data_IF_178523986211
#
_entry.id   IF_178523986211
#
_cell.length_a   1.000
_cell.length_b   1.000
_cell.length_c   1.000
_cell.angle_alpha   90.00
_cell.angle_beta   90.00
_cell.angle_gamma   90.00
#
_symmetry.space_group_name_H-M   'P 1'
#
loop_
_entity.id
_entity.type
_entity.pdbx_description
1 polymer ?
#
# COMPACT_ATOMS: atom_id res chain seq x y z
N UNK A 1 -2.46 24.56 -0.92
CA UNK A 1 -2.84 23.03 -0.37
C UNK A 1 -3.31 23.26 0.73
N UNK A 2 -4.92 22.61 1.45
CA UNK A 2 -5.10 22.84 2.58
C UNK A 2 -5.13 21.63 2.94
N UNK A 3 -4.26 20.73 4.56
CA UNK A 3 -4.79 19.40 4.96
C UNK A 3 -5.31 19.24 5.96
N UNK A 4 -5.67 18.46 6.08
CA UNK A 4 -6.76 18.14 7.28
C UNK A 4 -6.20 17.01 8.07
N UNK A 5 -5.50 17.22 9.20
CA UNK A 5 -5.08 15.89 9.56
C UNK A 5 -6.19 15.36 10.98
N UNK A 6 -5.99 14.39 11.40
CA UNK A 6 -6.86 13.98 12.20
C UNK A 6 -8.51 13.98 11.91
N UNK A 7 -9.01 14.11 10.89
CA UNK A 7 -10.05 14.48 10.17
C UNK A 7 -10.65 12.56 9.34
N UNK A 8 -11.28 12.15 10.46
CA UNK A 8 -12.36 10.67 9.58
C UNK A 8 -13.34 11.36 8.86
N UNK A 9 -13.13 10.42 7.53
CA UNK A 9 -14.56 10.71 6.30
C UNK A 9 -15.43 9.80 6.65
N UNK A 10 -17.02 10.17 7.63
CA UNK A 10 -17.92 8.81 7.62
C UNK A 10 -18.66 8.55 6.35
N UNK A 11 -19.24 9.87 5.33
CA UNK A 11 -20.14 9.01 4.94
C UNK A 11 -19.58 10.16 3.40
N UNK A 12 -19.79 9.79 2.49
CA UNK A 12 -20.13 10.92 1.14
C UNK A 12 -21.58 11.06 0.69
N UNK A 13 -22.05 11.79 0.76
CA UNK A 13 -23.38 12.52 -0.10
C UNK A 13 -23.40 13.77 -1.37
N UNK A 14 -23.23 12.93 -2.26
CA UNK A 14 -23.14 13.84 -3.15
C UNK A 14 -21.39 14.32 -3.68
N UNK A 15 -21.70 15.27 -3.58
CA UNK A 15 -19.94 15.95 -3.98
C UNK A 15 -19.68 16.66 -2.27
N UNK A 16 -20.33 15.93 -1.41
CA UNK A 16 -20.46 16.32 0.35
C UNK A 16 -19.76 15.34 1.36
N UNK A 17 -18.46 15.46 1.63
CA UNK A 17 -18.03 14.53 2.84
C UNK A 17 -18.20 14.85 4.07
N UNK A 18 -18.48 13.96 4.71
CA UNK A 18 -18.90 13.96 6.10
C UNK A 18 -17.81 13.74 6.86
N UNK A 19 -17.25 14.83 7.66
CA UNK A 19 -16.50 14.16 8.74
C UNK A 19 -16.68 13.99 10.59
N UNK A 20 -15.87 13.83 11.07
CA UNK A 20 -15.83 13.55 12.50
C UNK A 20 -16.08 15.40 12.66
N UNK A 21 -15.58 16.29 11.99
CA UNK A 21 -15.28 17.97 12.46
C UNK A 21 -16.24 18.56 11.86
N UNK A 22 -16.71 18.23 10.31
CA UNK A 22 -17.79 18.93 9.84
C UNK A 22 -17.90 18.57 8.41
N UNK A 23 -18.09 19.76 7.52
CA UNK A 23 -18.68 18.99 6.15
C UNK A 23 -17.61 20.09 5.19
N UNK A 24 -17.22 19.04 3.96
CA UNK A 24 -16.34 19.25 2.95
C UNK A 24 -17.30 19.20 1.55
N UNK A 25 -17.26 20.21 1.22
CA UNK A 25 -17.65 20.41 -0.55
C UNK A 25 -16.82 20.36 -1.13
N UNK A 26 -16.96 20.23 -2.61
CA UNK A 26 -15.67 20.03 -3.56
C UNK A 26 -16.32 19.68 -4.83
N UNK A 27 -15.84 20.21 -6.01
CA UNK A 27 -16.85 19.80 -7.20
C UNK A 27 -16.03 17.99 -8.00
N UNK A 28 -14.99 18.08 -7.40
CA UNK A 28 -14.78 16.42 -7.72
C UNK A 28 -14.26 15.98 -6.12
N UNK A 29 -13.99 14.73 -6.72
CA UNK A 29 -13.97 14.15 -5.37
C UNK A 29 -12.80 13.31 -5.40
N UNK A 30 -11.59 12.87 -5.01
CA UNK A 30 -10.63 11.67 -5.15
C UNK A 30 -10.36 10.66 -3.99
N UNK A 31 -10.86 9.01 -4.38
CA UNK A 31 -10.84 8.39 -2.86
C UNK A 31 -9.15 7.66 -3.54
N UNK A 32 -8.66 8.35 -2.53
CA UNK A 32 -6.66 7.82 -2.36
C UNK A 32 -6.60 6.50 -1.24
N UNK A 33 -7.91 6.27 -0.40
CA UNK A 33 -7.82 5.37 0.93
C UNK A 33 -6.96 4.37 0.80
N UNK A 34 -6.38 3.79 -0.12
CA UNK A 34 -5.81 2.54 -0.07
C UNK A 34 -6.73 1.15 -0.52
N UNK A 35 -7.63 1.14 0.34
CA UNK A 35 -9.02 0.28 0.19
C UNK A 35 -10.00 1.39 0.05
N UNK A 36 -10.84 1.60 -0.96
CA UNK A 36 -12.10 2.39 -0.61
C UNK A 36 -13.51 1.77 -0.31
N UNK A 37 -13.52 2.51 1.04
CA UNK A 37 -14.22 2.44 2.12
C UNK A 37 -15.84 2.73 1.47
N UNK A 38 -15.83 2.88 0.53
CA UNK A 38 -17.40 3.55 0.29
C UNK A 38 -17.61 1.86 -1.06
N UNK A 39 -18.54 1.04 -0.66
CA UNK A 39 -18.45 -0.21 -1.32
C UNK A 39 -19.93 -0.21 -2.04
N UNK A 40 -20.71 0.64 -2.15
CA UNK A 40 -21.89 1.15 -3.30
C UNK A 40 -22.12 0.91 -4.10
N UNK A 41 -21.07 1.52 -4.76
CA UNK A 41 -20.63 1.49 -6.41
C UNK A 41 -19.37 1.18 -6.84
N UNK A 42 -19.03 0.86 -7.99
CA UNK A 42 -18.12 0.20 -8.51
C UNK A 42 -17.63 -1.11 -7.95
N UNK A 43 -18.00 -1.75 -7.00
CA UNK A 43 -18.13 -3.27 -5.86
C UNK A 43 -16.43 -3.66 -5.80
N UNK A 44 -15.98 -2.92 -5.39
CA UNK A 44 -14.46 -2.61 -5.42
C UNK A 44 -13.95 -3.95 -4.17
N UNK A 45 -14.83 -4.38 -3.68
CA UNK A 45 -14.61 -5.64 -2.43
C UNK A 45 -14.29 -6.78 -3.23
N UNK A 46 -14.85 -6.95 -4.57
CA UNK A 46 -15.06 -8.03 -5.39
C UNK A 46 -13.52 -8.17 -6.11
N UNK A 47 -13.32 -6.86 -6.46
CA UNK A 47 -12.03 -6.73 -7.47
C UNK A 47 -10.82 -6.41 -7.16
N UNK A 48 -10.27 -5.98 -5.89
CA UNK A 48 -9.23 -5.79 -4.95
C UNK A 48 -9.20 -6.87 -3.76
N UNK A 49 -8.05 -6.95 -3.45
CA UNK A 49 -7.48 -7.89 -1.84
C UNK A 49 -6.10 -7.42 -1.58
N UNK A 50 -6.23 -7.73 -0.06
CA UNK A 50 -5.01 -7.17 0.79
C UNK A 50 -3.79 -8.35 0.62
N UNK A 51 -2.73 -8.02 0.59
CA UNK A 51 -1.83 -8.69 0.75
C UNK A 51 -0.73 -8.32 1.85
N UNK A 52 -0.22 -8.98 2.85
CA UNK A 52 0.55 -8.44 3.95
C UNK A 52 1.74 -8.94 3.29
N UNK A 53 3.03 -8.08 3.44
CA UNK A 53 4.25 -8.01 3.47
C UNK A 53 5.00 -7.66 5.20
N UNK A 54 6.00 -8.20 5.46
CA UNK A 54 6.77 -8.16 6.47
C UNK A 54 8.47 -7.67 6.32
N UNK A 55 8.70 -6.66 7.10
CA UNK A 55 9.88 -5.98 7.31
C UNK A 55 10.83 -6.42 8.28
N UNK A 56 12.01 -6.35 8.33
CA UNK A 56 12.94 -6.36 9.52
C UNK A 56 13.98 -5.74 9.43
N UNK A 57 14.40 -4.93 10.30
CA UNK A 57 15.58 -3.91 9.72
C UNK A 57 17.05 -4.84 11.28
N UNK A 58 18.47 -5.12 10.16
CA UNK A 58 18.97 -5.64 11.02
C UNK A 58 20.48 -4.41 11.19
N UNK A 59 20.59 -4.34 12.38
CA UNK A 59 21.88 -3.79 12.58
C UNK A 59 23.15 -4.61 12.77
N UNK A 60 24.40 -4.11 12.40
CA UNK A 60 25.40 -4.76 12.26
C UNK A 60 25.67 -6.39 10.78
N UNK A 61 24.31 -5.95 9.89
CA UNK A 61 24.11 -6.66 8.76
C UNK A 61 25.41 -5.96 7.80
N UNK A 62 26.19 -6.74 6.63
CA UNK A 62 27.10 -6.55 5.86
C UNK A 62 26.08 -5.47 4.82
N UNK A 63 26.61 -4.21 4.20
CA UNK A 63 26.06 -3.48 3.01
C UNK A 63 25.86 -4.08 2.02
N UNK A 64 24.87 -3.81 1.16
CA UNK A 64 24.69 -4.86 0.12
C UNK A 64 24.82 -3.71 -0.49
N UNK A 65 25.62 -2.35 -1.00
CA UNK A 65 25.41 -1.58 -1.98
C UNK A 65 24.37 -1.39 -3.31
N UNK A 66 23.03 -1.43 -2.56
CA UNK A 66 22.36 -1.41 -3.61
C UNK A 66 20.84 -1.41 -3.24
N UNK A 67 19.81 -2.09 -3.93
CA UNK A 67 18.42 -2.01 -4.20
C UNK A 67 17.73 -3.36 -4.48
N UNK A 68 17.83 -4.72 -3.98
CA UNK A 68 17.68 -5.61 -4.90
C UNK A 68 16.07 -6.25 -4.08
N UNK A 69 15.17 -6.96 -5.77
CA UNK A 69 14.26 -7.31 -5.65
C UNK A 69 14.31 -8.97 -6.01
N UNK A 70 13.88 -9.95 -5.36
CA UNK A 70 13.82 -11.39 -6.22
C UNK A 70 12.17 -10.95 -7.13
N UNK A 71 12.00 -11.91 -7.85
CA UNK A 71 11.82 -11.96 -8.82
C UNK A 71 10.37 -12.46 -8.49
N UNK A 72 10.65 -13.73 -7.94
CA UNK A 72 9.60 -14.41 -7.19
C UNK A 72 8.31 -13.97 -6.13
N UNK A 73 7.12 -14.92 -6.70
CA UNK A 73 5.66 -14.20 -5.84
C UNK A 73 6.12 -14.02 -4.27
N UNK A 74 7.14 -14.79 -3.72
CA UNK A 74 7.65 -14.58 -2.38
C UNK A 74 9.08 -14.39 -1.90
N UNK A 75 9.43 -13.58 -2.74
CA UNK A 75 10.61 -12.61 -3.18
C UNK A 75 10.74 -11.81 -1.82
N UNK A 76 12.21 -11.81 -1.39
CA UNK A 76 12.64 -11.05 -1.14
C UNK A 76 13.26 -10.22 -1.22
N UNK A 77 13.43 -8.42 -0.73
CA UNK A 77 14.07 -7.39 -1.05
C UNK A 77 14.95 -7.06 0.29
N UNK A 78 15.88 -6.82 -0.13
CA UNK A 78 17.19 -6.11 0.63
C UNK A 78 17.69 -4.71 0.02
N UNK A 79 17.82 -3.75 1.01
CA UNK A 79 18.68 -2.63 1.11
C UNK A 79 18.70 -1.71 2.27
N UNK A 80 19.84 -1.23 2.12
CA UNK A 80 20.42 -0.59 3.49
C UNK A 80 20.01 0.55 3.39
N UNK A 81 19.38 0.86 4.75
CA UNK A 81 19.29 2.46 5.21
C UNK A 81 20.33 2.84 6.27
N UNK A 82 20.80 4.31 6.84
CA UNK A 82 21.71 4.53 7.14
C UNK A 82 22.42 2.92 7.96
N UNK A 83 22.12 2.94 9.26
CA UNK A 83 23.32 1.15 9.25
C UNK A 83 22.63 0.71 9.43
N UNK A 84 21.31 0.08 8.76
CA UNK A 84 20.53 -0.91 8.87
C UNK A 84 20.56 -1.57 7.53
N UNK A 85 20.71 -2.80 7.32
CA UNK A 85 19.81 -3.82 6.09
C UNK A 85 18.51 -3.92 6.70
N UNK A 86 17.75 -3.77 5.77
CA UNK A 86 16.37 -4.06 5.72
C UNK A 86 16.04 -5.20 4.33
N UNK A 87 15.49 -6.25 5.23
CA UNK A 87 14.85 -7.16 4.46
C UNK A 87 13.53 -6.91 4.39
N UNK A 88 12.51 -7.35 3.10
CA UNK A 88 11.86 -8.00 3.41
C UNK A 88 10.94 -9.12 2.52
N UNK A 89 9.75 -8.97 2.71
CA UNK A 89 8.88 -10.97 2.02
C UNK A 89 8.51 -10.85 3.18
N UNK A 90 8.44 -12.19 3.21
CA UNK A 90 7.45 -13.40 4.01
C UNK A 90 5.62 -12.97 4.05
N UNK A 91 5.81 -12.64 2.52
CA UNK A 91 4.21 -12.40 2.20
C UNK A 91 3.22 -12.92 2.07
N UNK A 92 1.82 -13.17 2.26
CA UNK A 92 0.80 -13.76 1.83
C UNK A 92 -0.56 -12.86 2.10
N UNK A 93 -1.30 -13.50 1.44
CA UNK A 93 -3.03 -13.34 1.25
C UNK A 93 -3.31 -12.60 2.93
N UNK A 94 -3.84 -11.55 2.78
CA UNK A 94 -4.46 -11.15 4.28
C UNK A 94 -5.36 -12.43 4.90
N UNK A 95 -4.72 -12.53 5.79
CA UNK A 95 -6.51 -13.70 6.54
C UNK A 95 -5.98 -15.02 5.63
N UNK A 96 -4.71 -15.36 5.10
CA UNK A 96 -4.23 -17.04 5.11
C UNK A 96 -2.56 -16.90 5.48
N UNK A 97 -2.31 -18.13 5.85
CA UNK A 97 -1.22 -18.57 6.09
C UNK A 97 0.01 -18.34 5.58
N UNK A 98 1.06 -17.95 5.74
CA UNK A 98 2.48 -17.06 5.15
C UNK A 98 3.47 -17.53 5.72
N UNK A 99 4.68 -17.02 5.75
CA UNK A 99 6.19 -17.02 6.01
C UNK A 99 6.32 -15.87 7.04
N UNK A 100 5.81 -15.00 6.91
CA UNK A 100 5.73 -13.43 8.44
C UNK A 100 6.93 -13.62 8.61
N UNK A 101 6.97 -12.75 9.56
CA UNK A 101 8.66 -12.33 10.14
C UNK A 101 9.47 -13.63 9.96
N UNK A 102 9.05 -15.23 10.54
CA UNK A 102 9.98 -16.10 11.04
C UNK A 102 10.86 -16.61 9.86
N UNK A 103 9.98 -16.46 8.92
CA UNK A 103 10.72 -16.93 6.99
C UNK A 103 11.79 -15.71 7.31
N UNK A 104 11.23 -14.19 7.53
CA UNK A 104 12.89 -13.39 7.57
C UNK A 104 14.00 -13.50 8.27
N UNK A 105 13.41 -14.18 9.80
CA UNK A 105 14.26 -14.40 10.62
C UNK A 105 15.00 -15.61 10.56
N UNK A 106 14.53 -16.77 10.08
CA UNK A 106 14.99 -17.91 9.59
C UNK A 106 16.32 -17.38 8.51
N UNK A 107 16.10 -16.53 7.44
CA UNK A 107 17.13 -15.74 6.93
C UNK A 107 17.74 -15.43 6.87
N UNK A 108 17.75 -14.84 7.79
CA UNK A 108 18.62 -13.34 8.71
C UNK A 108 19.93 -14.53 9.51
N UNK A 109 19.14 -15.65 10.50
CA UNK A 109 20.13 -16.72 11.02
C UNK A 109 21.08 -16.78 9.97
N UNK A 110 20.57 -17.40 9.19
CA UNK A 110 21.64 -18.22 8.24
C UNK A 110 22.56 -17.43 7.75
N UNK A 111 22.14 -16.60 6.83
CA UNK A 111 23.35 -15.02 6.17
C UNK A 111 23.59 -14.01 6.49
N UNK A 112 22.79 -13.59 7.73
CA UNK A 112 23.72 -12.51 8.71
C UNK A 112 23.79 -12.81 9.89
N UNK A 113 24.32 -13.89 10.40
CA UNK A 113 24.14 -14.90 12.37
C UNK A 113 25.12 -13.72 12.59
N UNK A 114 25.74 -12.48 12.63
CA UNK A 114 26.39 -11.64 13.25
C UNK A 114 25.22 -10.75 13.67
N UNK A 115 24.26 -10.52 12.92
CA UNK A 115 23.18 -9.22 12.88
C UNK A 115 22.65 -9.07 13.86
N UNK A 116 21.91 -8.23 14.32
CA UNK A 116 20.74 -8.09 14.99
C UNK A 116 19.78 -7.75 14.82
N UNK A 117 18.59 -8.14 14.56
CA UNK A 117 17.25 -7.51 14.43
C UNK A 117 16.90 -6.34 15.47
N UNK A 118 16.58 -4.83 15.19
CA UNK A 118 16.60 -4.10 15.66
C UNK A 118 15.04 -3.26 15.97
N UNK A 119 14.49 -3.24 14.75
CA UNK A 119 13.24 -3.43 14.47
C UNK A 119 12.68 -3.95 13.19
N UNK A 120 11.01 -4.24 13.37
CA UNK A 120 10.18 -4.90 12.35
C UNK A 120 8.67 -4.43 12.63
N UNK A 121 8.29 -4.57 11.29
CA UNK A 121 6.91 -4.39 10.99
C UNK A 121 6.71 -4.47 9.99
N UNK A 122 5.09 -4.58 9.67
CA UNK A 122 4.16 -5.13 8.59
C UNK A 122 3.52 -4.10 7.78
N UNK A 123 3.22 -4.08 6.56
CA UNK A 123 2.55 -3.61 5.80
C UNK A 123 1.26 -4.28 4.68
N UNK A 124 0.51 -3.51 4.45
CA UNK A 124 -0.78 -4.02 3.60
C UNK A 124 -0.33 -3.84 2.10
N UNK A 125 -0.49 -3.96 1.40
CA UNK A 125 -0.66 -4.01 -0.02
C UNK A 125 -2.21 -3.93 -1.04
N UNK A 126 -2.97 -3.12 -1.46
CA UNK A 126 -3.90 -2.79 -1.86
C UNK A 126 -3.71 -3.54 -3.26
N UNK A 127 -4.32 -4.85 -3.64
CA UNK A 127 -3.56 -5.64 -5.01
C UNK A 127 -4.82 -5.57 -6.01
N UNK A 128 -5.08 -5.53 -7.16
CA UNK A 128 -6.22 -5.56 -7.99
C UNK A 128 -6.15 -7.24 -8.39
N UNK A 129 -7.28 -7.69 -8.48
CA UNK A 129 -7.47 -8.81 -9.20
C UNK A 129 -7.33 -9.22 -10.81
N UNK A 130 -6.88 -8.48 -11.40
CA UNK A 130 -6.13 -8.53 -12.98
C UNK A 130 -4.94 -7.80 -12.85
N UNK A 131 -4.64 -7.15 -12.17
CA UNK A 131 -2.89 -7.15 -11.69
C UNK A 131 -2.91 -5.37 -12.69
N UNK A 132 -4.13 -4.75 -12.52
CA UNK A 132 -4.19 -3.54 -13.42
C UNK A 132 -4.45 -2.27 -12.01
N UNK A 133 -3.73 -1.47 -11.97
CA UNK A 133 -4.61 -0.02 -11.24
C UNK A 133 -5.51 0.94 -11.16
N UNK A 134 -6.99 0.25 -10.44
CA UNK A 134 -7.92 1.32 -10.79
C UNK A 134 -7.70 2.58 -10.63
N UNK A 135 -7.58 3.29 -11.55
CA UNK A 135 -7.50 4.82 -11.40
C UNK A 135 -8.18 5.59 -12.67
N UNK A 136 -9.14 6.77 -12.22
CA UNK A 136 -10.40 7.54 -12.95
C UNK A 136 -11.29 7.22 -12.37
N UNK A 137 -12.86 7.55 -13.00
CA UNK A 137 -13.86 7.50 -12.40
C UNK A 137 -14.16 6.44 -11.59
N UNK A 138 -14.58 6.80 -10.16
CA UNK A 138 -15.15 5.02 -9.28
C UNK A 138 -15.96 4.96 -9.99
N UNK A 139 -17.55 4.91 -10.59
CA UNK A 139 -18.11 4.39 -11.37
C UNK A 139 -18.77 4.99 -12.73
N UNK A 140 -19.50 4.55 -13.71
CA UNK A 140 -20.61 5.31 -14.69
C UNK A 140 -21.40 6.12 -13.71
N UNK A 141 -22.33 6.04 -12.23
CA UNK A 141 -23.24 6.67 -11.78
C UNK A 141 -22.54 7.35 -11.40
N UNK A 142 -21.22 7.85 -11.15
CA UNK A 142 -20.48 8.81 -10.14
C UNK A 142 -19.43 9.56 -10.57
N UNK A 143 -19.97 10.92 -11.57
CA UNK A 143 -19.25 11.72 -12.47
C UNK A 143 -18.47 12.30 -11.80
N UNK A 144 -18.71 13.10 -10.65
CA UNK A 144 -17.48 13.91 -10.19
C UNK A 144 -16.65 13.03 -8.90
N UNK A 145 -16.97 11.65 -8.82
CA UNK A 145 -16.15 10.68 -7.64
C UNK A 145 -15.13 10.23 -8.60
N UNK A 146 -14.17 9.91 -8.27
CA UNK A 146 -12.87 9.30 -8.62
C UNK A 146 -12.24 8.41 -8.06
N UNK A 147 -11.17 7.58 -8.28
CA UNK A 147 -10.75 6.92 -7.45
C UNK A 147 -9.30 6.38 -7.71
N UNK A 148 -8.11 5.97 -6.75
CA UNK A 148 -6.82 5.66 -7.31
C UNK A 148 -6.36 4.56 -6.48
N UNK A 149 -6.48 3.16 -6.52
CA UNK A 149 -6.17 2.45 -5.77
C UNK A 149 -5.65 1.06 -6.51
N UNK A 150 -5.27 0.22 -5.63
CA UNK A 150 -4.98 -1.06 -6.90
C UNK A 150 -3.69 -1.17 -7.06
N UNK A 151 -2.83 -0.40 -6.54
CA UNK A 151 -1.07 -0.63 -6.95
C UNK A 151 -0.56 -1.82 -6.84
N UNK A 152 -0.99 -2.46 -6.26
CA UNK A 152 -0.17 -3.73 -5.69
C UNK A 152 1.05 -3.72 -4.97
N UNK A 153 2.06 -3.65 -5.67
CA UNK A 153 3.69 -3.74 -4.48
C UNK A 153 3.90 -2.38 -5.04
N UNK A 154 3.08 -1.49 -6.37
CA UNK A 154 3.95 -0.64 -6.89
C UNK A 154 3.40 1.17 -6.11
N UNK A 155 3.34 1.25 -4.78
CA UNK A 155 2.78 3.01 -4.44
C UNK A 155 3.36 3.89 -5.54
N UNK A 156 4.62 3.93 -5.21
CA UNK A 156 5.26 5.27 -5.33
C UNK A 156 4.75 5.51 -6.95
N UNK A 157 5.21 4.38 -7.85
CA UNK A 157 4.83 4.21 -9.15
C UNK A 157 3.56 4.76 -9.89
N UNK A 158 2.91 4.16 -9.32
CA UNK A 158 1.28 4.04 -8.88
C UNK A 158 0.51 5.27 -8.58
N UNK A 159 1.31 6.25 -7.92
CA UNK A 159 0.73 7.48 -7.41
C UNK A 159 1.17 8.42 -8.40
N UNK A 160 2.39 8.36 -8.79
CA UNK A 160 2.97 9.09 -9.88
C UNK A 160 1.83 9.10 -11.26
N UNK A 161 1.71 7.84 -11.28
CA UNK A 161 0.89 7.71 -12.75
C UNK A 161 -0.65 8.25 -12.65
N UNK A 162 -1.39 8.23 -11.14
CA UNK A 162 -2.91 8.46 -11.09
C UNK A 162 -2.43 9.97 -10.60
N UNK A 163 -1.52 10.66 -10.17
CA UNK A 163 -1.75 12.16 -10.42
C UNK A 163 -1.37 12.68 -11.58
N UNK A 164 -0.65 12.02 -13.37
CA UNK A 164 -1.06 12.31 -14.44
C UNK A 164 -1.96 12.32 -14.78
N UNK A 165 -2.84 10.77 -14.69
CA UNK A 165 -4.01 10.79 -15.67
C UNK A 165 -5.22 11.30 -14.67
N UNK A 166 -5.17 11.69 -12.91
CA UNK A 166 -6.13 12.84 -12.83
C UNK A 166 -6.32 14.34 -12.92
N UNK A 167 -5.45 14.64 -13.58
CA UNK A 167 -4.55 16.22 -13.36
C UNK A 167 -5.44 16.23 -14.56
N UNK A 168 -5.50 15.72 -16.05
CA UNK A 168 -6.49 15.60 -17.34
C UNK A 168 -7.68 15.70 -17.06
N UNK A 169 -8.37 15.68 -16.11
CA UNK A 169 -9.90 15.47 -15.67
C UNK A 169 -10.26 16.47 -15.65
#
# INVERSE_FOLDING_TARGET
LNIFENTFIRELNGKTAITNSGKITADKIIITTHFPFINKHGSYFLKLYQHRSYVIALENAQNVNGMYVDENHTGMSFRNYENYLLIGGGGHRTGKQGGGWSELRSFADKFYPDSREKYYWAAQDCMSLDGIPYIGHYSKNTPDLYTASGFNKWGMTGAMLSAMILSDI
#
